data_IF_830490992918
#
_entry.id   IF_830490992918
#
_cell.length_a   1.000
_cell.length_b   1.000
_cell.length_c   1.000
_cell.angle_alpha   90.00
_cell.angle_beta   90.00
_cell.angle_gamma   90.00
#
_symmetry.space_group_name_H-M   'P 1'
#
loop_
_entity.id
_entity.type
_entity.pdbx_description
1 polymer ?
#
# COMPACT_ATOMS: atom_id res chain seq x y z
N UNK A 1 20.18 -10.30 -30.67
CA UNK A 1 20.05 -9.24 -30.94
C UNK A 1 19.48 -8.12 -29.43
N UNK A 2 20.43 -7.83 -29.17
CA UNK A 2 20.05 -6.69 -27.68
C UNK A 2 19.02 -5.76 -28.00
N UNK A 3 17.83 -5.30 -27.99
CA UNK A 3 17.03 -4.48 -28.23
C UNK A 3 17.65 -3.26 -27.09
N UNK A 4 18.19 -2.16 -27.45
CA UNK A 4 18.48 -1.10 -26.81
C UNK A 4 16.92 -0.69 -26.63
N UNK A 5 16.93 -0.55 -25.19
CA UNK A 5 16.11 0.62 -25.11
C UNK A 5 15.97 2.05 -24.97
N UNK A 6 15.90 2.58 -26.02
CA UNK A 6 16.41 4.42 -26.36
C UNK A 6 15.37 5.20 -25.24
N UNK A 7 15.98 5.33 -24.49
CA UNK A 7 15.60 5.78 -23.58
C UNK A 7 15.61 7.14 -23.83
N UNK A 8 13.81 7.78 -23.67
CA UNK A 8 13.00 8.47 -24.09
C UNK A 8 13.41 9.52 -23.81
N UNK A 9 14.39 10.95 -23.68
CA UNK A 9 14.50 12.50 -23.13
C UNK A 9 13.79 12.97 -22.85
N UNK A 10 13.46 13.69 -22.11
CA UNK A 10 12.13 14.48 -21.06
C UNK A 10 12.63 16.20 -21.14
N UNK A 11 12.12 17.12 -21.45
CA UNK A 11 12.38 18.22 -21.75
C UNK A 11 11.24 18.71 -20.83
N UNK A 12 11.50 19.74 -19.43
CA UNK A 12 10.42 20.53 -19.48
C UNK A 12 10.06 21.63 -19.92
N UNK A 13 11.06 22.37 -20.49
CA UNK A 13 10.97 23.27 -21.22
C UNK A 13 10.30 23.32 -22.77
N UNK A 14 9.91 22.20 -23.00
CA UNK A 14 8.84 21.56 -24.06
C UNK A 14 7.44 21.32 -23.24
N UNK A 15 6.76 21.97 -22.62
CA UNK A 15 5.68 21.76 -21.66
C UNK A 15 5.08 22.83 -21.51
N UNK A 16 4.11 23.28 -22.29
CA UNK A 16 3.44 24.47 -22.10
C UNK A 16 2.67 24.58 -20.56
N UNK A 17 1.56 23.75 -20.49
CA UNK A 17 1.13 23.40 -19.11
C UNK A 17 1.55 22.21 -18.70
N UNK A 18 2.16 22.12 -16.78
CA UNK A 18 2.36 21.69 -16.80
C UNK A 18 0.84 21.38 -15.03
N UNK A 19 0.15 20.05 -14.97
CA UNK A 19 -0.11 19.29 -14.28
C UNK A 19 0.18 18.25 -13.17
N UNK A 20 -0.34 19.40 -11.76
CA UNK A 20 -0.27 18.29 -10.43
C UNK A 20 -1.74 17.98 -10.16
N UNK A 21 -1.01 16.70 -9.23
CA UNK A 21 -1.83 16.00 -8.73
C UNK A 21 -1.94 16.93 -7.63
N UNK A 22 -3.11 16.94 -6.83
CA UNK A 22 -3.78 17.64 -5.69
C UNK A 22 -2.89 16.73 -4.59
N UNK A 23 -3.87 15.93 -3.91
CA UNK A 23 -3.52 15.32 -2.41
C UNK A 23 -2.30 14.38 -2.66
N UNK A 24 -1.57 14.62 -1.50
CA UNK A 24 0.32 13.50 -1.39
C UNK A 24 1.11 14.33 -2.63
N UNK A 25 0.45 15.26 -3.65
CA UNK A 25 1.83 15.42 -4.52
C UNK A 25 1.95 17.25 -4.33
N UNK A 26 0.53 18.14 -4.07
CA UNK A 26 1.24 19.75 -3.92
C UNK A 26 0.41 19.80 -2.49
N UNK A 27 -0.91 19.06 -2.05
CA UNK A 27 -1.06 18.98 -0.33
C UNK A 27 -0.46 17.93 0.32
N UNK A 28 -0.09 18.45 0.90
CA UNK A 28 0.68 17.37 2.34
C UNK A 28 0.24 17.03 3.47
N UNK A 29 -0.06 15.67 3.97
CA UNK A 29 -0.84 15.34 5.05
C UNK A 29 0.54 14.90 6.20
N UNK A 30 -0.05 14.81 7.32
CA UNK A 30 0.57 14.45 8.24
C UNK A 30 0.27 12.88 8.81
N UNK A 31 0.98 12.43 7.76
CA UNK A 31 1.06 10.28 7.59
C UNK A 31 -0.09 9.47 8.16
N UNK A 32 0.70 9.72 9.90
CA UNK A 32 0.41 9.63 10.74
C UNK A 32 -0.72 9.46 10.93
N UNK A 33 -1.44 11.04 11.27
CA UNK A 33 -2.97 11.03 11.66
C UNK A 33 -3.49 10.85 10.77
N UNK A 34 -3.57 11.02 9.00
CA UNK A 34 -4.79 10.79 8.04
C UNK A 34 -4.88 9.33 8.28
N UNK A 35 -3.51 8.06 8.32
CA UNK A 35 -4.09 6.50 8.43
C UNK A 35 -4.78 6.28 9.17
N UNK A 36 -4.23 6.85 10.57
CA UNK A 36 -5.10 6.62 11.90
C UNK A 36 -6.07 7.01 11.56
N UNK A 37 -6.69 8.29 11.15
CA UNK A 37 -8.53 8.48 11.35
C UNK A 37 -9.10 7.91 10.12
N UNK A 38 -8.06 7.55 8.72
CA UNK A 38 -8.79 6.36 7.80
C UNK A 38 -8.96 5.28 8.55
N UNK A 39 -8.30 4.81 9.00
CA UNK A 39 -8.06 3.08 10.12
C UNK A 39 -9.73 3.63 10.80
N UNK A 40 -9.73 4.24 11.56
CA UNK A 40 -10.71 4.49 12.42
C UNK A 40 -12.04 4.40 11.86
N UNK A 41 -12.39 5.37 11.10
CA UNK A 41 -13.02 5.04 10.40
C UNK A 41 -13.93 4.43 9.32
N UNK A 42 -12.67 3.77 9.06
CA UNK A 42 -12.98 2.32 8.15
C UNK A 42 -13.49 0.99 9.15
N UNK A 43 -13.19 1.12 10.33
CA UNK A 43 -13.78 0.24 11.70
C UNK A 43 -15.08 0.47 12.02
N UNK A 44 -15.16 1.47 12.06
CA UNK A 44 -16.50 2.16 12.63
C UNK A 44 -17.57 1.70 11.26
N UNK A 45 -16.91 2.30 10.03
CA UNK A 45 -17.89 1.94 8.86
C UNK A 45 -18.51 0.18 8.52
N UNK A 46 -17.44 -0.60 9.12
CA UNK A 46 -17.48 -2.25 9.01
C UNK A 46 -18.11 -2.65 10.23
N UNK A 47 -18.41 -2.29 11.58
CA UNK A 47 -19.37 -2.23 12.66
C UNK A 47 -20.44 -1.61 12.72
N UNK A 48 -20.76 -0.49 11.46
CA UNK A 48 -22.29 -0.07 12.16
C UNK A 48 -23.26 -0.40 10.59
N UNK A 49 -22.53 -0.49 9.62
CA UNK A 49 -22.66 -1.14 8.04
C UNK A 49 -23.05 -2.43 7.89
N UNK A 50 -21.41 -3.13 8.18
CA UNK A 50 -21.84 -5.08 8.34
C UNK A 50 -21.73 -5.97 9.21
N UNK A 51 -22.23 -5.02 10.02
CA UNK A 51 -22.41 -5.49 11.69
C UNK A 51 -20.84 -6.62 12.26
N UNK A 52 -20.12 -6.04 11.65
CA UNK A 52 -18.40 -6.96 12.52
C UNK A 52 -18.78 -6.77 13.78
N UNK A 53 -17.64 -7.45 15.03
CA UNK A 53 -17.81 -7.65 16.27
C UNK A 53 -16.98 -6.03 16.73
N UNK A 54 -17.81 -5.26 17.31
CA UNK A 54 -17.69 -3.98 18.03
C UNK A 54 -15.78 -4.06 18.79
N UNK A 55 -15.54 -5.23 18.97
CA UNK A 55 -14.04 -5.37 19.42
C UNK A 55 -13.32 -4.86 18.31
N UNK A 56 -13.51 -4.21 16.95
CA UNK A 56 -12.51 -3.65 15.76
C UNK A 56 -12.06 -2.47 16.49
N UNK A 57 -13.48 -2.01 17.22
CA UNK A 57 -13.02 -0.46 17.38
C UNK A 57 -12.17 -0.40 18.20
N UNK A 58 -11.87 -1.29 19.72
CA UNK A 58 -10.82 -1.10 20.38
C UNK A 58 -9.33 -1.27 19.76
N UNK A 59 -9.33 -2.27 18.47
CA UNK A 59 -8.09 -2.29 17.98
C UNK A 59 -7.13 -1.12 17.69
N UNK A 60 -5.87 -0.40 17.99
CA UNK A 60 -5.35 0.86 17.60
C UNK A 60 -4.82 0.46 16.55
N UNK A 61 -4.84 1.49 15.22
CA UNK A 61 -3.79 1.66 14.02
C UNK A 61 -2.16 1.51 14.31
N UNK A 62 -1.69 0.18 13.69
CA UNK A 62 -0.54 -0.02 13.66
C UNK A 62 0.80 0.47 12.64
N UNK A 63 1.17 1.45 12.78
CA UNK A 63 1.70 2.62 11.42
C UNK A 63 3.14 1.55 11.27
N UNK A 64 3.29 0.35 12.07
CA UNK A 64 4.58 -0.30 11.25
C UNK A 64 4.07 -1.34 10.62
N UNK A 65 2.96 -1.67 10.70
CA UNK A 65 1.90 -2.87 9.53
C UNK A 65 2.09 -2.48 8.18
N UNK A 66 1.37 -1.15 8.21
CA UNK A 66 0.96 -0.59 6.33
C UNK A 66 2.43 -0.28 5.94
N UNK A 67 3.06 -1.54 4.94
CA UNK A 67 3.85 -1.02 4.55
C UNK A 67 3.56 -1.06 2.77
N UNK A 68 4.03 0.10 2.35
CA UNK A 68 3.50 0.40 0.81
C UNK A 68 4.16 -1.01 -0.26
N UNK A 69 3.60 -1.06 -1.33
CA UNK A 69 3.15 -1.95 -2.25
C UNK A 69 2.88 -3.43 -1.52
N UNK A 70 2.36 -3.46 -0.70
CA UNK A 70 1.80 -4.98 -0.15
C UNK A 70 0.61 -5.30 -1.39
N UNK A 71 0.45 -6.51 -2.20
CA UNK A 71 -0.11 -7.07 -2.37
C UNK A 71 -1.34 -7.84 -1.63
N UNK A 72 -2.75 -7.81 -1.72
CA UNK A 72 -3.72 -8.26 -0.54
C UNK A 72 -4.16 -9.36 -1.66
N UNK A 73 -4.37 -10.25 -1.05
CA UNK A 73 -4.93 -12.04 -1.82
C UNK A 73 -5.77 -12.26 -0.89
N UNK A 74 -6.94 -11.55 -1.39
CA UNK A 74 -8.51 -11.80 -1.19
C UNK A 74 -8.75 -12.82 -1.05
N UNK A 75 -8.36 -13.72 -2.35
CA UNK A 75 -8.56 -15.73 -1.81
C UNK A 75 -8.43 -16.15 -0.59
N UNK A 76 -7.17 -15.85 -0.70
CA UNK A 76 -6.38 -16.70 0.86
C UNK A 76 -6.24 -15.41 1.92
N UNK A 77 -6.43 -14.43 2.04
CA UNK A 77 -6.31 -13.70 3.60
C UNK A 77 -4.67 -13.08 3.47
N UNK A 78 -4.03 -13.23 2.32
CA UNK A 78 -2.35 -13.01 2.36
C UNK A 78 -1.94 -11.46 2.16
N UNK A 79 -1.04 -11.10 2.42
CA UNK A 79 -0.42 -9.96 2.43
C UNK A 79 1.25 -10.52 1.77
N UNK A 80 1.13 -10.22 0.49
CA UNK A 80 2.45 -10.21 -0.17
C UNK A 80 3.01 -8.95 -0.87
N UNK A 81 4.58 -8.96 -0.24
CA UNK A 81 5.42 -8.35 -0.90
C UNK A 81 6.34 -9.06 -2.01
N UNK A 82 6.65 -8.77 -3.17
CA UNK A 82 7.11 -8.83 -4.34
C UNK A 82 8.41 -8.52 -4.41
N UNK A 83 9.58 -9.03 -4.94
CA UNK A 83 10.76 -8.27 -5.41
C UNK A 83 10.56 -7.60 -7.06
N UNK A 84 11.39 -7.19 -7.49
CA UNK A 84 12.21 -6.45 -8.93
C UNK A 84 11.65 -7.60 -10.36
N UNK A 85 11.66 -8.78 -9.34
CA UNK A 85 11.21 -9.79 -11.00
C UNK A 85 10.01 -10.16 -10.79
N UNK A 86 9.02 -10.13 -9.82
CA UNK A 86 8.47 -10.49 -9.71
C UNK A 86 7.72 -11.44 -8.37
N UNK A 87 9.12 -12.12 -7.91
CA UNK A 87 9.14 -13.62 -7.16
C UNK A 87 8.55 -13.12 -5.72
N UNK A 88 7.69 -13.52 -4.99
CA UNK A 88 7.59 -13.44 -3.62
C UNK A 88 8.74 -13.21 -2.91
N UNK A 89 8.69 -12.27 -2.05
CA UNK A 89 9.98 -11.81 -1.22
C UNK A 89 9.78 -12.18 0.18
N UNK A 90 8.03 -11.81 0.81
CA UNK A 90 7.68 -12.12 1.90
C UNK A 90 5.97 -12.09 1.85
N UNK A 91 5.21 -13.12 2.77
CA UNK A 91 4.36 -13.46 2.64
C UNK A 91 3.59 -13.32 3.57
N UNK A 92 2.45 -12.85 4.87
CA UNK A 92 2.23 -12.37 5.98
C UNK A 92 0.19 -13.35 5.29
N UNK A 93 -0.08 -14.01 6.44
CA UNK A 93 -1.39 -14.11 6.52
C UNK A 93 -2.09 -13.55 8.03
N UNK A 94 -2.67 -12.52 7.65
CA UNK A 94 -3.33 -11.53 8.83
C UNK A 94 -1.80 -10.85 9.43
N UNK A 95 -1.45 -10.82 10.16
CA UNK A 95 -0.43 -10.13 11.00
C UNK A 95 0.60 -11.30 11.39
N UNK A 96 0.08 -12.83 10.86
CA UNK A 96 1.43 -13.40 11.37
C UNK A 96 2.20 -13.92 10.18
N UNK A 97 3.77 -13.63 10.31
CA UNK A 97 4.68 -13.99 9.06
C UNK A 97 4.14 -15.32 8.87
N UNK A 98 4.04 -15.65 7.68
CA UNK A 98 4.32 -17.37 6.73
C UNK A 98 4.94 -17.12 5.76
N UNK A 99 5.51 -17.80 5.93
CA UNK A 99 7.16 -18.34 4.60
C UNK A 99 8.06 -16.90 4.41
N UNK A 100 8.75 -16.91 5.05
CA UNK A 100 10.56 -17.00 4.76
C UNK A 100 10.96 -17.64 3.48
N UNK A 101 11.04 -17.49 2.61
CA UNK A 101 11.43 -18.34 1.22
C UNK A 101 13.32 -18.04 1.24
N UNK A 102 13.64 -19.15 2.03
CA UNK A 102 15.49 -18.76 2.18
C UNK A 102 15.59 -18.72 0.86
N UNK A 103 16.68 -17.42 0.54
CA UNK A 103 17.22 -17.26 -0.69
C UNK A 103 18.44 -18.56 -1.02
N UNK A 104 17.92 -19.26 -1.83
CA UNK A 104 19.02 -20.21 -2.89
C UNK A 104 20.55 -19.36 -3.24
#
# INVERSE_FOLDING_TARGET
>A
MTSTSTMKTFSLSSCDWIGFDLDHTLIRYRLLELHTLIYQLLCQYLVDTYEYNSHLLEIPYDNYFGVKALIYDSLYGNLIQLDSNGLVHTALHGVNTHLSFVDN
#
